data_IF_035600787586
#
_entry.id   IF_035600787586
#
_cell.length_a   1.000
_cell.length_b   1.000
_cell.length_c   1.000
_cell.angle_alpha   90.00
_cell.angle_beta   90.00
_cell.angle_gamma   90.00
#
_symmetry.space_group_name_H-M   'P 1'
#
loop_
_entity.id
_entity.type
_entity.pdbx_description
1 polymer ?
#
# COMPACT_ATOMS: atom_id res chain seq x y z
N UNK A 1 -10.92 40.88 -9.17
CA UNK A 1 -11.25 39.68 -9.08
C UNK A 1 -10.59 38.35 -7.73
N UNK A 2 -11.58 37.67 -7.21
CA UNK A 2 -10.65 37.19 -5.99
C UNK A 2 -9.05 36.68 -5.96
N UNK A 3 -8.19 37.39 -5.19
CA UNK A 3 -6.38 36.71 -5.42
C UNK A 3 -6.59 35.29 -5.42
N UNK A 4 -5.42 34.28 -5.93
CA UNK A 4 -5.42 32.94 -5.96
C UNK A 4 -4.97 32.59 -4.31
N UNK A 5 -6.01 31.53 -4.29
CA UNK A 5 -6.24 31.46 -2.82
C UNK A 5 -5.37 30.71 -2.13
N UNK A 6 -4.34 29.78 -2.60
CA UNK A 6 -3.56 29.05 -1.78
C UNK A 6 -1.67 29.93 -1.67
N UNK A 7 -1.52 30.22 -2.85
CA UNK A 7 -0.29 31.16 -2.38
C UNK A 7 0.21 31.84 -3.60
N UNK A 8 0.46 33.04 -3.18
CA UNK A 8 1.30 34.14 -4.15
C UNK A 8 2.56 34.02 -3.83
N UNK A 9 3.54 34.14 -4.92
CA UNK A 9 5.37 34.45 -5.38
C UNK A 9 5.34 35.59 -5.76
N UNK A 10 5.77 36.06 -4.89
CA UNK A 10 5.89 38.23 -5.42
C UNK A 10 7.77 37.63 -5.60
N UNK A 11 8.01 38.52 -6.49
CA UNK A 11 9.69 38.61 -6.82
C UNK A 11 9.79 40.45 -6.51
N UNK A 12 10.63 40.70 -6.11
CA UNK A 12 10.99 42.37 -6.04
C UNK A 12 12.55 42.27 -6.95
N UNK A 13 12.69 43.67 -7.50
CA UNK A 13 13.97 43.32 -8.61
C UNK A 13 14.26 42.34 -9.30
N UNK A 14 13.39 42.02 -10.39
CA UNK A 14 12.97 41.40 -11.20
C UNK A 14 14.05 41.27 -12.34
N UNK A 15 14.76 42.75 -12.46
CA UNK A 15 16.10 42.46 -13.31
C UNK A 15 17.47 42.27 -13.36
N UNK A 16 17.36 41.48 -11.58
CA UNK A 16 18.79 41.17 -11.27
C UNK A 16 18.98 40.20 -10.82
N UNK A 17 17.65 38.75 -11.32
CA UNK A 17 17.78 37.98 -11.36
C UNK A 17 18.40 36.87 -12.20
N UNK A 18 18.71 37.70 -13.73
CA UNK A 18 19.93 37.36 -14.55
C UNK A 18 21.34 37.15 -13.83
N UNK A 19 21.74 38.39 -12.86
CA UNK A 19 22.91 38.17 -12.16
C UNK A 19 23.35 37.27 -11.55
N UNK A 20 22.38 36.73 -10.85
CA UNK A 20 22.59 35.90 -10.50
C UNK A 20 23.27 34.48 -10.77
N UNK A 21 23.06 34.13 -11.68
CA UNK A 21 23.49 33.07 -12.81
C UNK A 21 22.52 31.55 -12.43
N UNK A 22 21.72 32.11 -11.84
CA UNK A 22 20.66 30.86 -11.77
C UNK A 22 19.79 30.88 -12.83
N UNK A 23 19.00 30.14 -13.06
CA UNK A 23 18.20 29.66 -14.37
C UNK A 23 16.81 29.43 -14.14
N UNK A 24 16.76 28.58 -12.44
CA UNK A 24 15.33 28.78 -12.16
C UNK A 24 15.16 28.96 -10.89
N UNK A 25 13.82 29.67 -10.10
CA UNK A 25 13.96 30.11 -8.54
C UNK A 25 12.78 29.20 -8.10
N UNK A 26 13.02 29.00 -6.91
CA UNK A 26 11.72 28.22 -6.09
C UNK A 26 11.36 29.40 -4.81
N UNK A 27 10.07 29.52 -4.93
CA UNK A 27 9.34 30.01 -4.03
C UNK A 27 9.85 28.99 -2.25
N UNK A 28 8.64 29.70 -1.56
CA UNK A 28 8.96 28.81 -0.01
C UNK A 28 8.16 27.32 -0.47
N UNK A 29 8.10 26.44 0.31
CA UNK A 29 7.25 25.44 0.24
C UNK A 29 5.89 26.59 0.86
N UNK A 30 4.13 25.45 0.35
CA UNK A 30 3.20 25.90 1.20
C UNK A 30 2.63 24.69 1.07
N UNK A 31 1.63 25.02 2.29
CA UNK A 31 0.48 23.84 1.93
C UNK A 31 -1.03 23.62 1.50
N UNK A 32 -1.13 22.97 0.64
CA UNK A 32 -2.96 22.50 0.04
C UNK A 32 -2.79 21.19 -0.19
N UNK A 33 -4.45 21.01 0.00
CA UNK A 33 -4.97 19.65 -0.19
C UNK A 33 -4.49 18.68 0.55
N UNK A 34 -3.78 18.59 1.88
CA UNK A 34 -2.83 17.85 2.42
C UNK A 34 -1.77 17.61 2.23
N UNK A 35 -0.69 18.48 0.85
CA UNK A 35 0.41 18.31 0.28
C UNK A 35 1.11 19.16 0.24
N UNK A 36 2.06 19.35 0.27
CA UNK A 36 3.79 20.48 0.36
C UNK A 36 3.79 20.39 -0.69
N UNK A 37 3.46 21.82 -1.05
CA UNK A 37 4.21 22.20 -2.84
C UNK A 37 5.25 23.43 -2.38
N UNK A 38 5.15 23.77 -3.76
CA UNK A 38 6.37 24.93 -4.21
C UNK A 38 5.65 25.73 -5.70
N UNK A 39 6.22 26.65 -6.06
CA UNK A 39 6.70 27.36 -7.48
C UNK A 39 7.90 26.94 -7.79
N UNK A 40 7.79 26.88 -9.51
CA UNK A 40 9.58 26.14 -10.03
C UNK A 40 9.18 27.76 -11.13
N UNK A 41 10.10 28.74 -10.95
CA UNK A 41 10.04 30.13 -12.31
C UNK A 41 11.12 30.06 -12.77
N UNK A 42 11.41 29.58 -14.33
CA UNK A 42 12.23 30.33 -14.67
C UNK A 42 11.55 31.86 -15.86
N UNK A 43 12.50 32.64 -15.46
CA UNK A 43 12.07 33.84 -15.91
C UNK A 43 12.73 34.13 -17.38
N UNK A 44 13.53 33.17 -17.42
CA UNK A 44 13.77 32.99 -19.17
C UNK A 44 13.69 32.25 -20.08
N UNK A 45 12.60 31.48 -19.31
CA UNK A 45 12.16 30.35 -20.08
C UNK A 45 12.90 29.27 -19.68
N UNK A 46 12.32 27.82 -19.73
CA UNK A 46 12.69 26.49 -19.88
C UNK A 46 13.16 25.89 -21.03
N UNK A 47 14.34 26.32 -21.29
CA UNK A 47 15.00 25.89 -22.56
C UNK A 47 15.24 24.37 -22.59
N UNK A 48 14.82 23.71 -21.48
CA UNK A 48 14.75 21.83 -21.64
C UNK A 48 13.39 21.59 -22.38
N UNK A 49 12.59 22.37 -22.08
CA UNK A 49 11.05 21.72 -22.63
C UNK A 49 10.41 22.79 -23.28
N UNK A 50 11.66 23.43 -24.33
CA UNK A 50 10.93 24.68 -25.54
C UNK A 50 10.13 26.18 -24.70
N UNK A 51 10.88 26.38 -23.49
CA UNK A 51 10.31 27.46 -22.84
C UNK A 51 10.87 28.56 -23.28
N UNK A 52 11.93 29.20 -24.25
CA UNK A 52 12.60 29.97 -24.68
C UNK A 52 11.70 31.25 -24.96
N UNK A 53 12.16 32.61 -24.36
CA UNK A 53 11.36 33.86 -24.91
C UNK A 53 10.54 33.65 -23.96
N UNK A 54 9.94 32.97 -22.87
CA UNK A 54 8.59 32.87 -22.22
C UNK A 54 9.27 32.25 -20.73
N UNK A 55 8.43 33.18 -20.18
CA UNK A 55 8.13 33.31 -18.42
C UNK A 55 7.96 31.68 -18.37
N UNK A 56 8.62 30.47 -17.43
CA UNK A 56 7.76 29.19 -17.59
C UNK A 56 7.75 29.33 -15.94
N UNK A 57 6.47 28.14 -15.47
CA UNK A 57 5.85 28.67 -14.14
C UNK A 57 5.66 27.09 -13.79
N UNK A 58 6.20 26.50 -12.89
CA UNK A 58 5.39 25.17 -12.65
C UNK A 58 4.84 24.79 -11.13
N UNK A 59 4.08 23.69 -10.78
CA UNK A 59 3.77 23.60 -9.58
C UNK A 59 4.83 22.47 -9.52
N UNK A 60 5.63 22.21 -8.13
CA UNK A 60 6.23 20.66 -7.83
C UNK A 60 5.53 20.41 -6.26
N UNK A 61 5.66 19.42 -6.22
CA UNK A 61 5.34 18.54 -4.93
C UNK A 61 6.75 18.73 -3.93
N UNK A 62 6.91 19.34 -2.77
CA UNK A 62 7.97 18.96 -1.83
C UNK A 62 8.03 17.88 -1.20
N UNK A 63 9.38 17.69 -0.70
CA UNK A 63 9.36 16.36 0.04
C UNK A 63 8.59 14.65 -0.80
N UNK A 64 9.22 15.32 -2.46
CA UNK A 64 8.53 13.74 -2.78
C UNK A 64 9.16 12.51 -2.42
N UNK A 65 10.41 12.31 -1.55
CA UNK A 65 11.04 11.16 -1.16
C UNK A 65 10.70 10.76 0.23
N UNK A 66 9.70 11.64 1.04
CA UNK A 66 9.39 11.34 2.14
C UNK A 66 8.08 10.27 2.09
N UNK A 67 7.71 10.45 0.73
CA UNK A 67 6.54 10.17 0.80
C UNK A 67 6.10 8.48 0.47
N UNK A 68 5.35 7.72 0.49
CA UNK A 68 5.37 6.41 0.92
C UNK A 68 5.64 5.48 -0.87
N UNK A 69 6.36 3.86 -0.83
CA UNK A 69 6.53 3.82 -1.91
C UNK A 69 5.21 3.03 -2.66
N UNK A 70 5.30 4.14 -4.21
CA UNK A 70 4.34 3.97 -5.48
C UNK A 70 2.65 5.34 -4.69
N UNK A 71 3.32 6.39 -4.07
CA UNK A 71 2.48 7.41 -3.87
C UNK A 71 2.38 7.67 -5.62
N UNK A 72 1.07 8.09 -5.62
CA UNK A 72 0.49 9.34 -6.79
C UNK A 72 -0.28 10.21 -5.85
N UNK A 73 -0.91 11.34 -7.09
CA UNK A 73 -1.57 12.27 -6.20
C UNK A 73 -2.13 13.34 -7.14
N UNK A 74 -3.45 12.99 -7.39
CA UNK A 74 -3.81 13.52 -8.60
C UNK A 74 -4.42 15.10 -8.03
N UNK A 75 -3.93 15.89 -8.98
CA UNK A 75 -4.48 17.48 -8.76
C UNK A 75 -4.58 17.90 -10.30
N UNK A 76 -5.73 19.18 -9.59
CA UNK A 76 -6.04 20.26 -10.80
C UNK A 76 -5.21 21.04 -10.42
N UNK A 77 -4.75 22.12 -11.33
CA UNK A 77 -4.17 23.68 -10.62
C UNK A 77 -4.59 24.55 -11.57
N UNK A 78 -4.80 25.66 -11.20
CA UNK A 78 -4.31 26.91 -12.22
C UNK A 78 -3.65 28.00 -11.64
N UNK A 79 -2.36 28.61 -12.80
CA UNK A 79 -1.35 29.09 -12.17
C UNK A 79 -2.26 31.03 -12.78
N UNK A 80 -1.83 31.81 -11.68
CA UNK A 80 -1.89 33.14 -11.85
C UNK A 80 -0.88 34.47 -12.17
N UNK A 81 -0.93 34.97 -12.89
CA UNK A 81 0.28 36.40 -13.00
C UNK A 81 -0.58 37.36 -12.89
N UNK A 82 0.04 38.33 -12.07
CA UNK A 82 -0.99 39.23 -11.34
C UNK A 82 -0.89 40.67 -12.17
N UNK A 83 -1.68 41.35 -12.54
CA UNK A 83 -2.05 42.58 -13.56
C UNK A 83 -2.35 43.37 -12.70
N UNK A 84 -1.00 44.32 -12.11
CA UNK A 84 -0.84 45.15 -11.14
C UNK A 84 -1.30 46.16 -11.66
N UNK A 85 -1.68 46.74 -12.80
CA UNK A 85 -2.21 48.28 -13.14
C UNK A 85 -3.74 47.93 -13.28
N UNK A 86 -3.94 46.60 -13.60
CA UNK A 86 -6.31 46.43 -13.45
C UNK A 86 -6.66 46.06 -12.45
N UNK A 87 -5.18 45.79 -11.11
CA UNK A 87 -5.64 44.87 -10.21
C UNK A 87 -6.59 43.78 -10.74
N UNK A 88 -6.03 42.90 -11.42
CA UNK A 88 -6.62 41.58 -12.09
C UNK A 88 -5.35 40.30 -12.34
N UNK A 89 -5.45 39.06 -12.27
CA UNK A 89 -5.04 38.14 -12.48
C UNK A 89 -5.47 37.31 -14.22
N UNK A 90 -4.02 37.23 -14.77
CA UNK A 90 -4.57 36.41 -15.74
C UNK A 90 -3.96 34.73 -15.05
N UNK A 91 -5.42 34.26 -15.80
CA UNK A 91 -4.93 33.04 -14.74
C UNK A 91 -5.07 31.74 -16.33
N UNK A 92 -3.93 31.21 -15.89
CA UNK A 92 -3.83 29.87 -16.67
C UNK A 92 -3.91 28.42 -16.31
N UNK A 93 -4.67 27.82 -16.83
CA UNK A 93 -5.16 26.67 -16.49
C UNK A 93 -5.22 25.81 -17.92
N UNK A 94 -5.23 24.30 -18.00
CA UNK A 94 -5.11 23.45 -18.75
C UNK A 94 -6.41 23.07 -19.71
N UNK A 95 -6.79 23.71 -20.61
CA UNK A 95 -8.15 23.66 -21.27
C UNK A 95 -8.98 22.74 -20.93
N UNK A 96 -8.78 21.63 -20.90
CA UNK A 96 -9.28 20.53 -21.17
C UNK A 96 -10.00 19.75 -19.75
N UNK A 97 -9.06 20.90 -18.59
CA UNK A 97 -9.15 20.53 -17.28
C UNK A 97 -8.42 18.91 -16.32
N UNK A 98 -7.59 18.96 -17.61
CA UNK A 98 -6.51 17.68 -17.55
C UNK A 98 -5.88 17.93 -15.90
N UNK A 99 -6.40 16.78 -15.46
CA UNK A 99 -5.90 16.09 -14.28
C UNK A 99 -4.02 16.28 -14.19
N UNK A 100 -3.47 16.78 -13.30
CA UNK A 100 -1.81 16.10 -13.18
C UNK A 100 -1.97 15.12 -12.35
N UNK A 101 -1.07 14.38 -12.60
CA UNK A 101 -0.70 13.23 -12.03
C UNK A 101 0.69 13.35 -11.53
N UNK A 102 1.06 13.55 -9.92
CA UNK A 102 2.08 13.43 -9.44
C UNK A 102 2.59 12.10 -8.79
N UNK A 103 3.89 11.93 -9.04
CA UNK A 103 4.18 10.57 -8.44
C UNK A 103 6.06 10.90 -8.76
N UNK A 104 6.79 9.53 -8.19
CA UNK A 104 8.19 9.54 -8.23
C UNK A 104 8.72 9.71 -9.37
N UNK A 105 8.30 9.71 -10.72
CA UNK A 105 9.35 9.98 -11.91
C UNK A 105 8.47 11.56 -12.60
N UNK A 106 7.19 11.73 -11.89
CA UNK A 106 6.53 12.92 -12.73
C UNK A 106 6.01 14.13 -11.23
N UNK A 107 7.44 14.47 -10.71
CA UNK A 107 7.17 15.89 -9.69
C UNK A 107 6.44 16.61 -9.89
N UNK A 108 6.70 17.34 -10.55
CA UNK A 108 6.26 18.92 -11.62
C UNK A 108 5.79 18.73 -12.43
N UNK A 109 4.46 19.61 -12.74
CA UNK A 109 3.69 20.03 -13.67
C UNK A 109 3.50 21.83 -13.95
N UNK A 110 3.47 21.79 -14.92
CA UNK A 110 3.11 23.63 -15.31
C UNK A 110 3.40 23.66 -17.03
N UNK A 111 3.67 24.84 -17.06
CA UNK A 111 3.42 25.47 -18.56
C UNK A 111 5.34 26.03 -19.01
N UNK A 112 6.05 25.62 -19.84
CA UNK A 112 7.09 25.77 -20.29
C UNK A 112 6.98 27.17 -21.28
N UNK A 113 5.45 27.27 -21.71
CA UNK A 113 5.49 28.74 -22.30
C UNK A 113 4.18 29.74 -21.35
N UNK A 114 4.43 29.95 -20.40
CA UNK A 114 2.92 30.47 -19.90
C UNK A 114 2.66 31.68 -19.99
N UNK A 115 3.93 32.62 -20.45
CA UNK A 115 3.46 34.24 -21.10
C UNK A 115 4.77 34.68 -21.43
N UNK A 116 4.67 35.12 -22.35
CA UNK A 116 5.69 35.57 -23.62
C UNK A 116 6.65 36.57 -23.08
N UNK A 117 7.56 37.02 -22.53
CA UNK A 117 8.15 37.97 -22.30
C UNK A 117 8.16 39.14 -23.22
N UNK A 118 8.03 39.17 -24.30
CA UNK A 118 7.44 40.47 -24.66
C UNK A 118 6.37 41.05 -24.40
N UNK A 119 5.11 40.17 -24.08
CA UNK A 119 3.84 40.39 -23.62
C UNK A 119 4.19 40.74 -21.68
N UNK A 120 4.91 39.81 -21.08
CA UNK A 120 5.51 40.13 -19.77
C UNK A 120 6.14 41.37 -19.51
N UNK A 121 6.87 41.88 -20.25
CA UNK A 121 8.27 43.15 -20.46
C UNK A 121 7.13 44.39 -20.67
N UNK A 122 6.06 44.28 -21.72
CA UNK A 122 5.25 45.34 -21.88
C UNK A 122 4.70 45.95 -20.83
N UNK A 123 5.01 47.13 -20.26
CA UNK A 123 4.60 48.24 -18.99
C UNK A 123 2.90 48.15 -19.14
N UNK A 124 2.11 48.46 -20.30
CA UNK A 124 0.99 48.33 -20.37
C UNK A 124 -0.44 46.96 -20.03
N UNK A 125 0.82 46.04 -20.11
CA UNK A 125 0.03 44.77 -19.40
C UNK A 125 0.12 44.67 -17.95
N UNK A 126 0.99 45.47 -16.86
CA UNK A 126 0.71 45.42 -16.04
C UNK A 126 1.43 44.25 -14.64
N UNK A 127 2.22 43.50 -15.67
CA UNK A 127 2.89 42.14 -14.89
C UNK A 127 4.09 42.32 -14.70
N UNK A 128 5.32 43.07 -15.22
CA UNK A 128 6.62 43.62 -14.41
C UNK A 128 6.08 45.58 -14.17
N UNK A 129 5.64 45.57 -13.02
CA UNK A 129 5.34 46.97 -12.49
C UNK A 129 6.85 47.37 -10.98
N UNK A 130 7.68 48.72 -11.61
CA UNK A 130 8.19 48.89 -10.34
C UNK A 130 9.57 47.34 -10.51
N UNK A 131 9.80 47.19 -11.43
CA UNK A 131 10.63 46.09 -11.41
C UNK A 131 10.15 44.76 -10.17
N UNK A 132 8.97 44.75 -9.88
CA UNK A 132 8.32 43.78 -9.62
C UNK A 132 7.64 43.37 -10.11
N UNK A 133 7.15 41.77 -9.68
CA UNK A 133 5.88 40.68 -10.23
C UNK A 133 5.29 39.30 -9.30
N UNK A 134 4.46 39.33 -9.65
CA UNK A 134 4.07 38.11 -8.41
C UNK A 134 3.25 36.97 -9.37
N UNK A 135 3.47 36.16 -8.92
CA UNK A 135 2.75 34.93 -9.60
C UNK A 135 2.01 34.11 -8.54
N UNK A 136 0.75 33.18 -8.61
CA UNK A 136 -0.12 32.70 -8.10
C UNK A 136 -0.11 31.32 -8.41
N UNK A 137 -1.41 30.27 -7.46
CA UNK A 137 -1.77 29.36 -7.50
C UNK A 137 -2.40 28.66 -6.47
N UNK A 138 -3.73 28.07 -7.18
CA UNK A 138 -4.73 27.27 -6.63
C UNK A 138 -4.60 25.73 -6.75
N UNK A 139 -4.90 25.12 -5.96
CA UNK A 139 -4.45 23.52 -6.04
C UNK A 139 -5.31 22.76 -5.08
N UNK A 140 -6.41 22.20 -5.96
CA UNK A 140 -6.90 21.17 -5.95
C UNK A 140 -6.58 20.07 -5.74
N UNK A 141 -6.96 18.79 -5.18
CA UNK A 141 -6.45 17.27 -4.86
C UNK A 141 -7.34 16.52 -5.11
N UNK A 142 -7.42 15.86 -6.16
CA UNK A 142 -8.44 15.19 -6.09
C UNK A 142 -8.16 13.81 -5.30
N UNK A 143 -9.12 13.60 -4.17
CA UNK A 143 -9.10 12.53 -3.62
C UNK A 143 -9.27 11.19 -3.94
N UNK A 144 -9.04 10.46 -4.64
CA UNK A 144 -9.54 8.97 -4.81
C UNK A 144 -10.15 8.05 -3.25
N UNK A 145 -11.12 7.86 -4.08
CA UNK A 145 -12.10 7.03 -3.12
C UNK A 145 -12.10 5.72 -3.68
N UNK A 146 -10.95 5.73 -4.36
CA UNK A 146 -11.20 4.15 -5.12
C UNK A 146 -10.83 2.89 -3.92
N UNK A 147 -11.52 1.87 -3.19
CA UNK A 147 -11.02 1.01 -2.81
C UNK A 147 -10.34 -0.25 -3.63
N UNK A 148 -8.93 -0.60 -3.15
CA UNK A 148 -8.49 -1.59 -3.63
C UNK A 148 -7.90 -2.76 -3.06
N UNK A 149 -7.45 -3.98 -3.16
CA UNK A 149 -7.26 -5.25 -3.22
C UNK A 149 -5.82 -5.69 -3.11
N UNK A 150 -4.94 -5.63 -2.26
CA UNK A 150 -3.38 -6.19 -2.53
C UNK A 150 -3.68 -7.16 -2.35
N UNK A 151 -2.64 -8.33 -2.91
CA UNK A 151 -1.98 -9.52 -2.36
C UNK A 151 -1.09 -9.64 -2.75
N UNK A 152 -0.48 -10.02 -1.37
CA UNK A 152 0.91 -10.61 -0.67
C UNK A 152 1.09 -11.59 -0.70
N UNK A 153 1.63 -12.46 -1.64
CA UNK A 153 2.29 -13.52 -1.27
C UNK A 153 3.34 -13.79 -0.87
N UNK A 154 3.84 -14.56 0.46
CA UNK A 154 4.63 -15.04 1.11
C UNK A 154 5.51 -16.53 0.75
N UNK A 155 6.30 -17.09 0.42
CA UNK A 155 6.92 -18.18 0.74
C UNK A 155 6.81 -18.13 2.08
N UNK A 156 7.21 -19.45 2.72
CA UNK A 156 7.74 -19.49 4.27
C UNK A 156 9.09 -20.41 4.16
N UNK A 157 10.03 -19.70 5.11
CA UNK A 157 11.56 -20.69 5.11
C UNK A 157 12.04 -21.96 5.65
N UNK A 158 12.01 -22.55 4.78
CA UNK A 158 12.22 -24.02 5.42
C UNK A 158 12.01 -24.26 6.62
N UNK A 159 13.11 -23.59 7.46
CA UNK A 159 13.46 -24.03 8.59
C UNK A 159 12.60 -23.50 10.02
N UNK A 160 10.91 -22.36 9.18
CA UNK A 160 10.56 -21.71 10.32
C UNK A 160 8.98 -22.11 10.20
N UNK A 161 8.86 -23.61 9.10
CA UNK A 161 7.53 -23.39 8.39
C UNK A 161 6.82 -24.77 8.89
N UNK A 162 7.87 -25.78 10.33
CA UNK A 162 7.09 -26.80 10.55
C UNK A 162 6.55 -26.67 11.72
N UNK A 163 5.54 -27.61 12.50
CA UNK A 163 5.45 -27.58 13.72
C UNK A 163 5.29 -28.89 14.17
N UNK A 164 5.64 -29.32 15.37
CA UNK A 164 5.24 -30.93 15.39
C UNK A 164 4.60 -31.05 17.12
N UNK A 165 3.25 -31.45 17.49
CA UNK A 165 3.21 -31.97 18.36
C UNK A 165 2.89 -33.33 19.08
N UNK A 166 3.76 -33.34 20.30
CA UNK A 166 3.61 -34.83 20.55
C UNK A 166 2.32 -34.94 21.52
N UNK A 167 1.82 -36.17 21.75
CA UNK A 167 0.33 -36.27 22.56
C UNK A 167 0.71 -37.88 23.11
N UNK A 168 0.85 -37.30 24.36
CA UNK A 168 1.59 -38.70 25.19
C UNK A 168 0.01 -39.28 25.96
N UNK A 169 0.42 -40.49 26.22
CA UNK A 169 -0.42 -41.55 26.66
C UNK A 169 -1.62 -41.35 26.36
N UNK A 170 -1.51 -41.54 25.33
CA UNK A 170 -2.79 -41.43 23.73
C UNK A 170 -3.56 -43.03 23.98
N UNK A 171 -3.05 -44.08 24.63
CA UNK A 171 -4.05 -45.02 25.04
C UNK A 171 -5.28 -44.59 26.09
N UNK A 172 -5.25 -43.61 27.29
CA UNK A 172 -5.89 -43.14 28.02
C UNK A 172 -7.00 -42.45 28.00
N UNK A 173 -6.62 -41.37 26.42
CA UNK A 173 -7.38 -39.93 25.83
C UNK A 173 -8.76 -40.79 25.44
N UNK A 174 -9.92 -39.76 26.07
CA UNK A 174 -11.33 -40.53 26.30
C UNK A 174 -11.99 -39.72 24.76
N UNK A 175 -12.89 -39.62 24.39
CA UNK A 175 -13.75 -39.02 22.92
C UNK A 175 -13.50 -37.60 22.84
N UNK A 176 -12.87 -37.11 24.01
CA UNK A 176 -12.15 -35.69 24.05
C UNK A 176 -11.64 -34.94 22.61
N UNK A 177 -12.18 -34.08 22.37
CA UNK A 177 -11.40 -33.12 21.43
C UNK A 177 -9.84 -32.74 22.38
N UNK A 178 -8.90 -32.52 21.46
CA UNK A 178 -7.27 -31.99 21.91
C UNK A 178 -6.72 -30.73 21.27
N UNK A 179 -6.22 -29.79 21.78
CA UNK A 179 -5.98 -28.49 21.23
C UNK A 179 -4.48 -29.11 21.40
N UNK A 180 -3.55 -28.48 20.12
CA UNK A 180 -1.68 -28.07 21.07
C UNK A 180 -1.75 -26.31 21.48
N UNK A 181 -0.82 -26.47 21.79
CA UNK A 181 -0.15 -25.22 22.49
C UNK A 181 -0.13 -24.56 20.88
N UNK A 182 -0.58 -23.13 21.33
CA UNK A 182 -0.27 -22.07 20.36
C UNK A 182 1.04 -21.98 19.54
N UNK A 183 1.46 -22.06 18.26
CA UNK A 183 2.54 -21.68 17.67
C UNK A 183 2.24 -20.88 16.72
N UNK A 184 3.51 -20.74 15.98
CA UNK A 184 3.50 -19.12 15.23
C UNK A 184 3.94 -19.76 13.83
N UNK A 185 3.85 -19.39 12.31
CA UNK A 185 4.44 -19.50 11.91
C UNK A 185 4.15 -18.70 10.76
N UNK A 186 5.16 -17.90 10.04
CA UNK A 186 5.13 -16.60 9.61
C UNK A 186 4.66 -15.32 10.65
N UNK A 187 3.21 -14.37 10.85
CA UNK A 187 3.09 -13.57 11.45
C UNK A 187 1.35 -14.28 11.86
N UNK A 188 1.33 -15.65 11.82
CA UNK A 188 -0.31 -15.83 11.91
C UNK A 188 0.03 -17.10 13.05
N UNK A 189 -0.62 -17.21 14.15
CA UNK A 189 -1.21 -17.91 15.37
C UNK A 189 -1.86 -19.08 14.60
N UNK A 190 -1.30 -20.41 15.18
CA UNK A 190 -2.04 -21.65 14.92
C UNK A 190 -2.18 -22.83 16.01
N UNK A 191 -3.14 -23.42 15.94
CA UNK A 191 -3.52 -24.49 16.45
C UNK A 191 -3.64 -25.90 15.75
N UNK A 192 -3.20 -27.07 16.78
CA UNK A 192 -3.46 -28.11 15.42
C UNK A 192 -4.44 -28.95 16.42
N UNK A 193 -5.99 -29.25 16.43
CA UNK A 193 -7.58 -29.91 16.50
C UNK A 193 -6.86 -31.65 16.01
N UNK A 194 -7.15 -32.20 17.26
CA UNK A 194 -7.28 -34.16 17.22
C UNK A 194 -8.30 -34.42 17.36
N UNK A 195 -9.31 -35.19 16.96
CA UNK A 195 -10.36 -35.93 17.47
C UNK A 195 -9.50 -37.52 17.56
N UNK A 196 -9.09 -38.06 18.53
CA UNK A 196 -8.94 -39.41 18.61
C UNK A 196 -9.32 -40.31 18.19
N UNK A 197 -10.77 -40.20 18.69
CA UNK A 197 -11.79 -41.52 17.93
C UNK A 197 -12.42 -40.77 17.03
N UNK A 198 -11.92 -39.61 16.14
CA UNK A 198 -12.69 -38.73 14.77
C UNK A 198 -13.93 -38.13 15.14
N UNK A 199 -14.30 -36.92 14.14
CA UNK A 199 -15.59 -36.33 14.30
C UNK A 199 -16.65 -36.67 12.80
N UNK A 200 -17.55 -36.03 12.62
CA UNK A 200 -18.67 -35.95 12.31
C UNK A 200 -18.74 -37.42 11.50
N UNK A 201 -19.34 -37.96 10.28
CA UNK A 201 -19.41 -39.20 10.27
C UNK A 201 -17.85 -39.90 9.99
N UNK A 202 -16.96 -39.45 10.40
CA UNK A 202 -15.69 -40.53 10.90
C UNK A 202 -15.98 -41.13 12.32
N UNK A 203 -16.61 -40.19 13.45
CA UNK A 203 -16.54 -40.57 14.90
C UNK A 203 -16.58 -41.97 14.82
N UNK A 204 -16.03 -42.59 15.80
CA UNK A 204 -15.71 -44.25 15.88
C UNK A 204 -15.16 -44.78 14.60
N UNK A 205 -14.38 -44.62 13.68
CA UNK A 205 -13.77 -44.86 12.99
C UNK A 205 -12.39 -44.49 12.26
N UNK A 206 -12.14 -43.50 12.59
CA UNK A 206 -10.95 -42.82 11.93
C UNK A 206 -10.51 -41.59 13.07
N UNK A 207 -9.21 -41.61 13.28
CA UNK A 207 -8.30 -40.26 14.08
C UNK A 207 -8.11 -39.19 12.74
N UNK A 208 -9.42 -37.69 12.90
CA UNK A 208 -9.41 -36.53 12.44
C UNK A 208 -8.34 -35.32 12.96
N UNK A 209 -7.60 -34.89 12.26
CA UNK A 209 -6.49 -33.66 12.34
C UNK A 209 -6.88 -32.64 11.54
N UNK A 210 -6.84 -31.34 12.08
CA UNK A 210 -7.26 -30.17 11.43
C UNK A 210 -6.16 -29.51 11.96
N UNK A 211 -5.72 -28.27 11.29
CA UNK A 211 -4.80 -26.95 11.51
C UNK A 211 -6.21 -26.05 11.07
N UNK A 212 -6.15 -25.09 12.38
CA UNK A 212 -6.52 -23.68 12.79
C UNK A 212 -6.43 -22.66 12.87
N UNK A 213 -6.70 -21.74 12.60
CA UNK A 213 -5.97 -19.92 12.73
C UNK A 213 -6.79 -19.52 13.79
N UNK A 214 -5.82 -19.37 14.76
CA UNK A 214 -6.41 -18.75 16.36
C UNK A 214 -6.77 -17.44 15.78
N UNK A 215 -6.46 -16.63 14.88
CA UNK A 215 -6.49 -15.30 15.46
C UNK A 215 -7.75 -15.02 14.72
N UNK A 216 -8.58 -15.75 14.10
CA UNK A 216 -9.80 -15.62 13.87
C UNK A 216 -10.74 -15.04 14.12
N UNK A 217 -11.18 -14.63 15.62
CA UNK A 217 -11.91 -13.93 16.26
C UNK A 217 -11.94 -12.40 16.72
N UNK A 218 -10.46 -11.36 16.25
CA UNK A 218 -10.85 -10.15 16.28
C UNK A 218 -11.49 -9.97 14.65
N UNK A 219 -12.58 -8.49 14.78
CA UNK A 219 -13.43 -8.60 13.23
C UNK A 219 -12.29 -8.15 12.05
N UNK A 220 -12.47 -9.56 11.46
CA UNK A 220 -11.55 -9.15 10.25
C UNK A 220 -12.44 -8.11 9.31
N UNK A 221 -11.50 -7.21 9.06
CA UNK A 221 -12.04 -6.58 7.59
C UNK A 221 -11.48 -7.42 6.52
N UNK A 222 -12.82 -8.57 5.86
CA UNK A 222 -12.41 -9.19 5.00
C UNK A 222 -10.94 -9.99 4.70
N UNK A 223 -10.11 -10.29 5.38
CA UNK A 223 -8.82 -10.74 5.11
C UNK A 223 -9.15 -12.68 4.74
N UNK A 224 -8.83 -12.31 3.32
CA UNK A 224 -9.04 -14.18 3.11
C UNK A 224 -7.44 -14.34 3.44
N UNK A 225 -7.19 -15.81 4.18
CA UNK A 225 -5.59 -16.15 3.92
C UNK A 225 -5.64 -17.16 3.32
N UNK A 226 -4.63 -17.15 2.37
CA UNK A 226 -4.83 -18.77 1.57
C UNK A 226 -3.56 -19.13 2.15
N UNK A 227 -3.73 -20.50 2.54
CA UNK A 227 -2.80 -21.05 2.81
C UNK A 227 -2.51 -22.62 2.34
N UNK A 228 -1.15 -23.31 1.97
CA UNK A 228 -0.70 -24.25 1.24
C UNK A 228 0.01 -24.87 2.47
N UNK A 229 -0.73 -26.08 3.10
CA UNK A 229 0.04 -26.39 3.63
C UNK A 229 -0.16 -28.59 3.94
N UNK A 230 0.69 -29.21 4.28
CA UNK A 230 1.14 -30.56 5.02
C UNK A 230 0.70 -30.87 6.18
N UNK A 231 -0.22 -31.57 6.90
CA UNK A 231 -0.56 -31.86 8.05
C UNK A 231 -1.10 -33.64 8.07
N UNK A 232 -0.20 -34.09 9.19
CA UNK A 232 -0.77 -35.03 9.40
C UNK A 232 0.56 -36.21 10.74
N UNK A 233 -0.01 -37.40 10.24
CA UNK A 233 0.71 -38.50 11.52
C UNK A 233 1.70 -39.29 10.63
N UNK A 234 2.95 -39.30 10.71
CA UNK A 234 3.98 -40.27 10.30
C UNK A 234 3.85 -40.25 8.67
N UNK A 235 3.65 -41.20 8.21
CA UNK A 235 3.78 -41.80 6.62
C UNK A 235 2.12 -41.16 6.46
N UNK A 236 1.36 -41.09 7.22
CA UNK A 236 -0.39 -40.64 6.33
C UNK A 236 -0.27 -38.91 6.31
N UNK A 237 -0.08 -38.54 5.63
CA UNK A 237 -0.27 -37.25 5.66
C UNK A 237 -1.23 -36.42 4.25
N UNK A 238 -1.78 -35.73 4.75
CA UNK A 238 -2.65 -34.59 3.99
C UNK A 238 -2.25 -33.47 3.23
N UNK A 239 -2.22 -32.75 1.99
CA UNK A 239 -1.53 -31.77 1.51
C UNK A 239 -2.86 -31.26 1.12
N UNK A 240 -2.86 -29.75 1.26
CA UNK A 240 -4.28 -28.88 0.69
C UNK A 240 -4.09 -27.45 0.78
N UNK A 241 -4.38 -26.41 -0.42
CA UNK A 241 -4.83 -24.99 -0.07
C UNK A 241 -5.53 -24.55 0.17
N UNK A 242 -5.70 -24.02 1.42
CA UNK A 242 -7.01 -23.67 1.69
C UNK A 242 -7.39 -21.91 1.85
N UNK A 243 -8.47 -21.43 2.15
CA UNK A 243 -8.80 -19.86 2.34
C UNK A 243 -9.55 -20.38 3.85
N UNK A 244 -8.81 -19.31 4.72
CA UNK A 244 -8.94 -19.16 6.46
C UNK A 244 -9.32 -17.73 6.39
N UNK A 245 -10.66 -18.25 6.91
CA UNK A 245 -11.54 -16.62 7.76
C UNK A 245 -12.01 -16.98 8.73
N UNK A 246 -12.95 -16.17 9.48
CA UNK A 246 -13.69 -16.62 10.73
C UNK A 246 -14.56 -17.44 10.89
N UNK A 247 -15.29 -17.37 9.42
CA UNK A 247 -16.49 -18.80 9.46
C UNK A 247 -16.36 -20.23 8.56
N UNK A 248 -14.59 -19.90 8.82
CA UNK A 248 -14.38 -21.53 7.94
C UNK A 248 -12.98 -21.12 8.71
N UNK A 249 -12.31 -21.47 10.04
CA UNK A 249 -11.02 -20.86 10.99
C UNK A 249 -10.36 -22.34 10.75
N UNK A 250 -10.54 -23.59 10.24
CA UNK A 250 -9.90 -24.80 10.37
C UNK A 250 -10.20 -26.12 9.07
N UNK A 251 -8.89 -26.40 8.81
CA UNK A 251 -9.10 -26.74 7.01
C UNK A 251 -7.98 -28.59 7.90
N UNK A 252 -8.11 -29.44 7.33
CA UNK A 252 -7.64 -30.88 7.65
C UNK A 252 -8.43 -31.79 6.81
N UNK A 253 -8.17 -32.99 7.63
CA UNK A 253 -9.09 -34.06 7.46
C UNK A 253 -9.82 -34.89 8.39
N UNK A 254 -11.04 -35.69 8.33
CA UNK A 254 -11.68 -36.09 9.11
C UNK A 254 -11.50 -37.22 9.56
N UNK A 255 -10.69 -38.08 8.16
CA UNK A 255 -10.79 -39.80 7.69
C UNK A 255 -9.20 -39.72 7.68
N UNK A 256 -8.00 -39.38 8.54
CA UNK A 256 -6.32 -39.01 8.15
C UNK A 256 -5.93 -40.91 8.26
N UNK A 257 -6.44 -41.59 9.24
CA UNK A 257 -5.79 -42.58 10.08
C UNK A 257 -7.04 -43.57 10.26
N UNK A 258 -7.35 -44.79 10.07
CA UNK A 258 -8.75 -45.49 10.69
C UNK A 258 -8.09 -45.87 11.61
N UNK A 259 -9.19 -45.98 12.33
CA UNK A 259 -8.57 -46.40 14.05
C UNK A 259 -8.22 -48.07 14.07
N UNK A 260 -8.22 -49.06 12.86
CA UNK A 260 -7.23 -50.32 12.93
C UNK A 260 -6.09 -49.91 12.55
N UNK A 261 -5.53 -48.98 11.94
CA UNK A 261 -4.65 -48.92 11.30
C UNK A 261 -3.88 -47.89 12.54
N UNK A 262 -4.52 -47.11 13.05
CA UNK A 262 -3.82 -46.46 14.27
C UNK A 262 -3.15 -47.34 14.79
N UNK A 263 -4.17 -47.97 15.75
CA UNK A 263 -3.47 -49.22 16.67
C UNK A 263 -2.83 -50.24 16.32
N UNK A 264 -3.02 -50.46 14.99
CA UNK A 264 -1.84 -51.26 14.71
C UNK A 264 -0.26 -50.97 14.45
N UNK A 265 0.33 -52.18 15.75
CA UNK A 265 1.28 -51.99 16.02
C UNK A 265 2.73 -51.49 15.02
N UNK A 266 2.17 -52.56 14.07
CA UNK A 266 2.85 -52.91 13.03
C UNK A 266 3.05 -51.88 12.10
N UNK A 267 2.17 -50.61 11.82
CA UNK A 267 2.11 -49.79 11.56
C UNK A 267 2.86 -48.44 11.90
N UNK A 268 3.07 -48.67 13.05
CA UNK A 268 3.80 -47.67 14.27
C UNK A 268 3.68 -46.29 14.30
N UNK A 269 1.97 -45.47 13.79
CA UNK A 269 1.84 -44.61 14.59
C UNK A 269 1.65 -43.76 15.61
N UNK A 270 1.53 -44.94 16.30
CA UNK A 270 1.87 -44.83 18.11
C UNK A 270 3.12 -45.42 18.87
N UNK A 271 4.05 -44.80 18.92
CA UNK A 271 5.33 -45.32 19.38
C UNK A 271 5.11 -44.62 21.00
N UNK A 272 5.56 -45.70 22.10
CA UNK A 272 5.83 -45.87 23.41
C UNK A 272 4.63 -44.65 24.08
N UNK A 273 3.23 -45.38 23.64
CA UNK A 273 2.12 -44.47 23.93
C UNK A 273 1.94 -42.86 23.71
N UNK A 274 2.60 -42.79 22.43
CA UNK A 274 2.62 -41.11 22.32
C UNK A 274 2.62 -41.49 20.40
N UNK A 275 1.29 -40.15 19.97
CA UNK A 275 0.90 -39.81 19.07
C UNK A 275 1.69 -38.75 18.05
N UNK A 276 1.96 -38.56 16.95
CA UNK A 276 3.27 -37.44 16.58
C UNK A 276 2.28 -36.56 15.83
N UNK A 277 2.22 -35.53 15.77
CA UNK A 277 1.36 -34.92 14.29
C UNK A 277 1.91 -33.80 14.47
N UNK A 278 2.43 -33.71 12.80
CA UNK A 278 3.09 -32.31 12.40
C UNK A 278 2.40 -31.82 11.50
N UNK A 279 2.68 -30.62 11.21
CA UNK A 279 2.27 -29.48 10.13
C UNK A 279 3.44 -29.02 9.59
N UNK A 280 3.04 -28.82 7.95
CA UNK A 280 4.29 -28.11 7.30
C UNK A 280 3.09 -27.22 6.64
N UNK A 281 3.51 -25.85 7.11
CA UNK A 281 3.09 -24.84 5.33
C UNK A 281 4.00 -23.84 4.49
N UNK A 282 3.71 -24.43 3.59
CA UNK A 282 4.69 -24.24 2.07
C UNK A 282 4.59 -22.95 2.05
N UNK A 283 3.25 -22.00 1.70
CA UNK A 283 3.06 -20.84 1.57
C UNK A 283 1.43 -20.45 1.92
N UNK A 284 1.97 -18.89 2.37
CA UNK A 284 0.07 -18.01 2.71
C UNK A 284 0.10 -16.84 1.75
N UNK A 285 -1.02 -16.45 1.64
CA UNK A 285 -1.18 -15.49 0.95
C UNK A 285 -2.49 -14.55 1.23
N UNK A 286 -1.73 -13.34 2.15
CA UNK A 286 -1.91 -12.36 2.44
C UNK A 286 -3.20 -11.29 1.68
N UNK A 287 -4.66 -11.12 1.63
CA UNK A 287 -5.17 -10.58 1.01
C UNK A 287 -5.16 -9.08 1.79
N UNK A 288 -4.80 -7.85 2.24
CA UNK A 288 -5.33 -7.06 2.58
C UNK A 288 -5.76 -5.53 1.55
N UNK A 289 -7.03 -4.96 2.27
CA UNK A 289 -7.90 -3.82 1.17
C UNK A 289 -7.07 -2.82 2.17
N UNK A 290 -7.23 -1.98 0.76
CA UNK A 290 -6.82 -0.45 0.92
C UNK A 290 -7.59 0.69 0.76
N UNK A 291 -7.92 1.72 1.60
CA UNK A 291 -8.97 2.60 1.20
C UNK A 291 -8.12 4.05 1.00
#
# INVERSE_FOLDING_TARGET
EVPPADYLFQIKSFSLLPDTKEKRYESCDFVSGGYTWKLCLYPNGDEKNNGNRHISLYLAISGANTLPLGWEVNVNFKLFVYDQVRDKYLTIQDANGRVSRFNKLKTEWGFAKLLSLDTFNDASNGYLVDDSCAFGVEVYVIKSTGRGECLSVKMVEPSNNTYTWEIKNFSKLDDGVLYSELFSIGNHKWKIIVYPKGTGSAKGKSLSVFLQLADSGTPPTKRKLSVGFTLGVKSSKVKDHCWFSAPSDNWGSSNLVSLVDLHDRSKGFIVHDTLVVEVQIDVMIDVKEFT
#
